data_IF_553863685335
#
_entry.id   IF_553863685335
#
_cell.length_a   1.000
_cell.length_b   1.000
_cell.length_c   1.000
_cell.angle_alpha   90.00
_cell.angle_beta   90.00
_cell.angle_gamma   90.00
#
_symmetry.space_group_name_H-M   'P 1'
#
loop_
_entity.id
_entity.type
_entity.pdbx_description
1 polymer ?
#
# COMPACT_ATOMS: atom_id res chain seq x y z
N UNK A 1 70.18 28.73 4.45
CA UNK A 1 69.56 29.93 3.84
C UNK A 1 69.21 29.36 2.82
N UNK A 2 67.55 28.87 2.50
CA UNK A 2 66.37 30.03 2.55
C UNK A 2 65.30 28.82 3.14
N UNK A 3 65.07 29.34 4.31
CA UNK A 3 63.63 28.67 5.30
C UNK A 3 62.19 28.84 4.34
N UNK A 4 61.67 28.23 3.85
CA UNK A 4 59.91 29.48 3.12
C UNK A 4 59.13 28.15 3.59
N UNK A 5 58.56 28.20 5.00
CA UNK A 5 57.59 27.58 5.55
C UNK A 5 56.50 28.42 5.12
N UNK A 6 55.45 27.34 4.16
CA UNK A 6 54.02 28.11 3.42
C UNK A 6 52.99 27.38 4.93
N UNK A 7 52.23 28.46 5.29
CA UNK A 7 50.95 28.07 6.28
C UNK A 7 49.40 27.10 5.69
N UNK A 8 49.45 26.67 6.37
CA UNK A 8 48.04 25.53 5.65
C UNK A 8 46.91 27.06 5.85
N UNK A 9 46.38 26.88 4.98
CA UNK A 9 45.03 28.02 4.66
C UNK A 9 43.82 26.83 5.05
N UNK A 10 43.52 27.09 6.21
CA UNK A 10 42.23 26.41 6.70
C UNK A 10 41.35 27.69 6.78
N UNK A 11 40.64 27.22 5.47
CA UNK A 11 39.35 28.52 5.77
C UNK A 11 38.22 27.86 4.78
N UNK A 12 37.84 26.20 4.71
CA UNK A 12 36.66 25.94 4.00
C UNK A 12 35.78 25.99 5.23
N UNK A 13 34.85 27.04 5.65
CA UNK A 13 33.89 26.62 6.22
C UNK A 13 32.59 26.55 5.22
N UNK A 14 32.43 25.12 4.66
CA UNK A 14 31.17 24.66 4.05
C UNK A 14 30.41 24.40 5.08
N UNK A 15 29.55 25.42 4.95
CA UNK A 15 28.25 25.71 5.49
C UNK A 15 27.58 24.37 4.99
N UNK A 16 27.63 23.60 5.58
CA UNK A 16 26.37 22.11 5.67
C UNK A 16 25.31 23.54 6.01
N UNK A 17 24.58 23.67 4.96
CA UNK A 17 23.09 23.86 4.34
C UNK A 17 22.63 22.63 5.04
N UNK A 18 22.06 22.82 6.04
CA UNK A 18 21.00 21.49 6.82
C UNK A 18 20.25 21.65 5.67
N UNK A 19 20.21 20.06 4.83
CA UNK A 19 19.14 20.39 3.95
C UNK A 19 18.12 19.67 4.92
N UNK A 20 17.05 20.81 5.31
CA UNK A 20 15.95 20.46 5.61
C UNK A 20 15.04 19.50 5.19
N UNK A 21 15.33 18.44 6.02
CA UNK A 21 15.15 16.93 4.95
C UNK A 21 13.68 16.85 4.57
N UNK A 22 13.24 17.33 3.63
CA UNK A 22 11.54 17.34 3.37
C UNK A 22 10.99 15.78 3.16
N UNK A 23 10.29 15.31 3.86
CA UNK A 23 9.81 14.07 4.44
C UNK A 23 9.00 13.78 3.08
N UNK A 24 8.36 14.08 2.28
CA UNK A 24 7.80 14.28 1.15
C UNK A 24 9.01 14.47 -0.18
N UNK A 25 9.65 13.57 -0.80
CA UNK A 25 9.93 13.49 -2.43
C UNK A 25 9.37 14.54 -2.92
N UNK A 26 9.77 15.88 -3.26
CA UNK A 26 9.01 16.78 -3.83
C UNK A 26 9.30 16.65 -5.74
N UNK A 27 10.06 15.86 -5.79
CA UNK A 27 10.51 15.71 -7.24
C UNK A 27 10.14 14.44 -7.91
N UNK A 28 9.97 12.95 -6.97
CA UNK A 28 9.19 12.27 -7.42
C UNK A 28 8.11 12.40 -8.33
N UNK A 29 7.40 13.08 -7.95
CA UNK A 29 6.01 13.53 -8.62
C UNK A 29 6.03 14.97 -8.52
N UNK A 30 6.28 15.65 -10.18
CA UNK A 30 7.10 16.59 -10.41
C UNK A 30 5.24 17.58 -10.82
N UNK A 31 4.58 16.64 -11.52
CA UNK A 31 3.40 17.61 -11.54
C UNK A 31 2.23 17.75 -9.85
N UNK A 32 2.78 17.27 -8.96
CA UNK A 32 2.39 17.46 -7.43
C UNK A 32 3.19 18.65 -6.78
N UNK A 33 3.99 18.81 -7.11
CA UNK A 33 5.09 19.53 -6.45
C UNK A 33 4.36 20.64 -5.75
N UNK A 34 3.65 21.72 -6.48
CA UNK A 34 3.25 22.79 -5.80
C UNK A 34 2.14 22.80 -4.38
N UNK A 35 1.77 21.24 -4.80
CA UNK A 35 0.55 20.94 -3.43
C UNK A 35 1.36 20.39 -2.66
N UNK A 36 2.16 19.28 -3.25
CA UNK A 36 3.82 18.78 -1.78
C UNK A 36 3.80 19.85 -1.15
N UNK A 37 4.46 20.89 -2.09
CA UNK A 37 5.30 22.02 -0.93
C UNK A 37 4.03 22.58 -0.32
N UNK A 38 2.65 23.08 -0.62
CA UNK A 38 1.89 23.43 0.05
C UNK A 38 1.53 23.21 1.46
N UNK A 39 1.63 21.54 0.94
CA UNK A 39 0.78 20.44 2.05
C UNK A 39 1.96 20.31 2.82
N UNK A 40 2.76 20.57 2.59
CA UNK A 40 4.40 19.87 3.77
C UNK A 40 4.09 19.82 5.06
N UNK A 41 3.76 20.51 5.67
CA UNK A 41 3.45 20.87 7.26
C UNK A 41 2.26 19.92 7.85
N UNK A 42 1.31 19.99 6.68
CA UNK A 42 0.15 19.61 7.00
C UNK A 42 0.56 18.02 6.95
N UNK A 43 0.87 17.58 6.10
CA UNK A 43 1.83 16.18 5.94
C UNK A 43 2.77 15.30 6.92
N UNK A 44 3.64 16.37 7.57
CA UNK A 44 4.36 15.98 8.57
C UNK A 44 2.85 15.74 9.73
N UNK A 45 1.99 16.64 9.83
CA UNK A 45 1.39 16.26 11.60
C UNK A 45 0.36 15.09 11.11
N UNK A 46 -0.26 14.48 9.95
CA UNK A 46 -0.83 13.73 10.17
C UNK A 46 -0.22 12.22 9.70
N UNK A 47 1.16 12.24 9.84
CA UNK A 47 1.95 10.79 9.28
C UNK A 47 1.93 10.93 8.21
N UNK A 48 1.77 12.10 6.98
CA UNK A 48 2.18 11.23 5.49
C UNK A 48 0.54 11.00 5.20
N UNK A 49 -0.65 11.39 5.88
CA UNK A 49 -1.91 10.81 5.03
C UNK A 49 -2.54 11.90 4.97
N UNK A 50 -3.66 12.12 3.65
CA UNK A 50 -4.84 13.46 3.45
C UNK A 50 -6.02 12.52 3.57
N UNK A 51 -6.60 13.82 4.39
CA UNK A 51 -8.12 13.01 5.09
C UNK A 51 -8.49 14.57 4.53
N UNK A 52 -9.88 14.49 3.59
CA UNK A 52 -10.53 15.76 2.86
C UNK A 52 -11.25 16.05 4.04
N UNK A 53 -11.53 15.76 5.29
CA UNK A 53 -12.09 16.65 6.13
C UNK A 53 -11.30 17.59 6.81
N UNK A 54 -10.60 17.73 6.66
CA UNK A 54 -9.67 18.78 7.83
C UNK A 54 -9.34 19.88 6.94
N UNK A 55 -9.82 19.99 5.69
CA UNK A 55 -10.07 21.11 4.70
C UNK A 55 -11.66 21.47 4.27
N UNK A 56 -11.93 21.20 5.06
CA UNK A 56 -14.01 21.27 4.77
C UNK A 56 -14.07 22.77 5.59
N UNK A 57 -13.33 22.64 6.96
CA UNK A 57 -14.25 23.73 7.49
C UNK A 57 -13.40 25.00 7.83
N UNK A 58 -11.94 25.37 7.27
CA UNK A 58 -10.64 25.95 7.17
C UNK A 58 -11.00 27.44 6.40
N UNK A 59 -11.02 28.19 7.56
CA UNK A 59 -11.11 29.80 7.15
C UNK A 59 -9.76 30.16 7.57
N UNK A 60 -8.60 29.22 7.92
CA UNK A 60 -7.21 29.17 8.47
C UNK A 60 -6.02 28.72 7.83
N UNK A 61 -6.85 28.27 6.31
CA UNK A 61 -5.67 27.18 5.40
C UNK A 61 -5.63 28.24 4.16
N UNK A 62 -6.43 29.18 4.06
CA UNK A 62 -6.44 30.39 2.75
C UNK A 62 -5.61 30.00 1.81
N UNK A 63 -4.20 30.52 2.29
CA UNK A 63 -3.35 29.70 1.11
C UNK A 63 -3.31 28.23 0.43
N UNK A 64 -3.59 27.06 1.32
CA UNK A 64 -2.95 25.84 1.34
C UNK A 64 -4.27 24.90 0.30
N UNK A 65 -5.51 25.77 0.93
CA UNK A 65 -7.20 25.35 0.54
C UNK A 65 -7.15 25.67 -0.94
N UNK A 66 -6.50 27.05 -1.27
CA UNK A 66 -6.60 27.32 -2.99
C UNK A 66 -5.49 26.33 -3.83
N UNK A 67 -4.42 26.16 -3.16
CA UNK A 67 -3.83 25.40 -3.98
C UNK A 67 -4.86 23.70 -4.28
N UNK A 68 -5.36 23.10 -3.34
CA UNK A 68 -5.93 22.08 -2.80
C UNK A 68 -6.89 21.76 -3.92
N UNK A 69 -7.77 22.97 -3.77
CA UNK A 69 -9.32 23.44 -4.54
C UNK A 69 -8.93 23.62 -6.37
N UNK A 70 -7.28 24.05 -6.27
CA UNK A 70 -6.82 23.79 -7.69
C UNK A 70 -6.69 22.79 -8.27
N UNK A 71 -6.38 21.67 -7.56
CA UNK A 71 -5.70 20.43 -8.06
C UNK A 71 -6.82 19.81 -7.88
N UNK A 72 -7.84 19.71 -7.24
CA UNK A 72 -9.02 19.17 -6.95
C UNK A 72 -9.37 18.71 -8.64
N UNK A 73 -10.10 20.43 -8.80
CA UNK A 73 -10.37 20.97 -10.26
C UNK A 73 -9.94 20.67 -11.31
N UNK A 74 -8.96 20.34 -11.34
CA UNK A 74 -7.63 19.96 -12.65
C UNK A 74 -8.00 18.46 -12.65
N UNK A 75 -7.64 17.62 -11.39
CA UNK A 75 -8.13 15.94 -11.33
C UNK A 75 -9.11 15.57 -12.05
N UNK A 76 -10.50 16.46 -11.26
CA UNK A 76 -11.71 16.40 -11.64
C UNK A 76 -12.18 16.36 -13.38
N UNK A 77 -11.96 17.18 -13.55
CA UNK A 77 -11.36 17.80 -15.02
C UNK A 77 -11.01 16.81 -16.27
N UNK A 78 -10.10 16.37 -15.29
CA UNK A 78 -9.26 15.18 -16.50
C UNK A 78 -8.59 16.33 -17.98
N UNK A 79 -8.54 17.10 -17.54
CA UNK A 79 -8.23 18.17 -18.82
C UNK A 79 -6.26 18.22 -18.36
N UNK A 80 -5.62 18.15 -17.36
CA UNK A 80 -4.50 18.14 -16.96
C UNK A 80 -4.09 16.18 -17.20
N UNK A 81 -3.64 16.04 -18.05
CA UNK A 81 -3.01 14.85 -18.94
C UNK A 81 -1.62 14.36 -18.08
N UNK A 82 -0.93 14.94 -17.63
CA UNK A 82 0.73 15.20 -17.08
C UNK A 82 0.13 14.65 -15.44
N UNK A 83 -0.67 15.43 -14.65
CA UNK A 83 -1.27 14.99 -13.00
C UNK A 83 -1.82 13.70 -13.39
N UNK A 84 -2.95 13.40 -14.04
CA UNK A 84 -3.19 12.39 -14.17
C UNK A 84 -2.33 11.33 -14.60
N UNK A 85 -1.16 11.25 -15.22
CA UNK A 85 -0.44 10.36 -15.58
C UNK A 85 0.62 9.97 -14.20
N UNK A 86 0.81 11.16 -13.43
CA UNK A 86 1.01 10.94 -12.53
C UNK A 86 0.60 10.84 -11.49
N UNK A 87 -0.79 10.91 -11.33
CA UNK A 87 -1.60 10.08 -10.24
C UNK A 87 -1.89 9.13 -10.33
N UNK A 88 -1.71 8.05 -11.30
CA UNK A 88 -2.29 6.73 -11.96
C UNK A 88 -0.39 6.40 -11.12
N UNK A 89 0.62 6.92 -11.29
CA UNK A 89 2.23 6.14 -10.73
C UNK A 89 2.12 6.32 -9.48
N UNK A 90 1.98 7.15 -8.73
CA UNK A 90 1.82 7.34 -7.39
C UNK A 90 0.76 6.43 -6.85
N UNK A 91 -0.57 6.38 -7.32
CA UNK A 91 -1.06 4.92 -6.51
C UNK A 91 -0.56 3.67 -7.00
N UNK A 92 0.07 3.45 -8.47
CA UNK A 92 0.41 1.75 -8.21
C UNK A 92 1.73 1.91 -6.99
N UNK A 93 2.11 2.86 -7.19
CA UNK A 93 3.87 2.92 -6.04
C UNK A 93 3.03 2.88 -5.12
N UNK A 94 1.95 3.16 -4.01
CA UNK A 94 1.76 3.04 -2.78
C UNK A 94 1.29 1.39 -3.20
N UNK A 95 0.05 1.32 -4.23
CA UNK A 95 -0.46 0.05 -4.55
C UNK A 95 0.55 -1.36 -4.05
N UNK A 96 1.83 -1.26 -4.45
CA UNK A 96 3.04 -1.94 -4.96
C UNK A 96 3.95 -2.14 -3.58
N UNK A 97 4.08 -0.86 -2.26
CA UNK A 97 4.53 -0.98 -1.54
C UNK A 97 3.33 -1.43 0.10
N UNK A 98 2.37 -1.41 -0.66
CA UNK A 98 0.90 -2.22 0.53
C UNK A 98 1.45 -3.53 0.20
N UNK A 99 1.61 -4.15 -1.18
CA UNK A 99 1.34 -5.42 -1.42
C UNK A 99 2.36 -5.90 -0.35
N UNK A 100 3.78 -5.37 -1.12
CA UNK A 100 5.48 -5.91 -0.30
C UNK A 100 5.39 -5.71 0.70
N UNK A 101 4.65 -4.67 1.82
CA UNK A 101 4.36 -4.54 3.53
C UNK A 101 3.36 -5.76 4.08
N UNK A 102 2.65 -6.16 3.06
CA UNK A 102 1.70 -7.18 3.62
C UNK A 102 2.29 -8.52 3.46
N UNK A 103 3.04 -9.13 2.33
CA UNK A 103 4.07 -9.83 2.04
C UNK A 103 5.18 -10.08 3.10
N UNK A 104 5.91 -9.11 3.07
CA UNK A 104 6.80 -9.28 4.55
C UNK A 104 6.25 -9.44 5.72
N UNK A 105 5.37 -8.32 5.94
CA UNK A 105 4.69 -8.97 7.61
C UNK A 105 4.09 -10.85 7.74
N UNK A 106 3.06 -11.34 6.33
CA UNK A 106 2.94 -12.26 5.99
C UNK A 106 4.14 -13.45 6.47
N UNK A 107 5.23 -13.12 6.11
CA UNK A 107 6.29 -14.10 5.58
C UNK A 107 7.18 -13.65 7.24
N UNK A 108 6.99 -13.10 8.13
CA UNK A 108 7.39 -12.59 9.64
C UNK A 108 6.32 -13.44 10.61
N UNK A 109 5.08 -13.35 10.23
CA UNK A 109 4.20 -14.01 11.41
C UNK A 109 4.37 -15.75 10.98
N UNK A 110 4.48 -16.23 9.59
CA UNK A 110 4.57 -17.67 9.39
C UNK A 110 6.32 -18.25 9.76
N UNK A 111 7.10 -16.78 10.19
CA UNK A 111 8.26 -17.36 10.69
C UNK A 111 9.33 -18.05 9.41
N UNK A 112 9.60 -17.50 8.43
CA UNK A 112 9.67 -18.14 7.40
C UNK A 112 10.82 -16.67 6.53
N UNK A 113 10.54 -15.73 7.27
CA UNK A 113 11.38 -14.37 6.84
C UNK A 113 12.79 -14.65 7.54
N UNK A 114 13.77 -14.52 6.41
CA UNK A 114 15.56 -15.06 6.98
C UNK A 114 15.77 -14.16 8.15
N UNK A 115 16.96 -14.75 9.02
CA UNK A 115 17.38 -13.96 9.66
C UNK A 115 18.64 -13.03 9.37
N UNK A 116 19.41 -13.80 8.27
CA UNK A 116 20.03 -13.62 7.27
C UNK A 116 20.28 -14.45 6.22
N UNK A 117 20.92 -13.57 5.01
CA UNK A 117 21.16 -14.16 4.11
C UNK A 117 22.23 -14.17 3.36
N UNK A 118 22.97 -15.24 3.04
CA UNK A 118 24.23 -15.39 2.90
C UNK A 118 24.27 -14.68 2.00
N UNK A 119 25.88 -14.37 1.46
CA UNK A 119 25.83 -13.29 -0.18
C UNK A 119 25.60 -14.57 -1.04
N UNK A 120 25.64 -16.12 -0.90
CA UNK A 120 25.65 -16.93 -2.52
C UNK A 120 24.09 -17.35 -2.10
N UNK A 121 23.49 -16.85 -1.50
CA UNK A 121 21.99 -16.77 -1.88
C UNK A 121 21.42 -15.47 -2.12
N UNK A 122 21.98 -14.39 -2.77
CA UNK A 122 21.11 -13.42 -3.28
C UNK A 122 20.42 -13.85 -4.23
N UNK A 123 19.35 -13.98 -4.21
CA UNK A 123 18.35 -14.19 -4.96
C UNK A 123 18.29 -12.76 -6.03
N UNK A 124 18.39 -13.86 -7.20
CA UNK A 124 17.91 -12.91 -8.71
C UNK A 124 16.96 -12.63 -8.72
N UNK A 125 16.16 -13.58 -8.39
CA UNK A 125 14.72 -12.90 -8.61
C UNK A 125 14.24 -11.76 -7.72
N UNK A 126 12.78 -11.39 -8.50
CA UNK A 126 12.24 -10.04 -8.57
C UNK A 126 11.49 -10.06 -7.21
N UNK A 127 11.16 -9.53 -6.79
CA UNK A 127 10.28 -9.45 -5.16
C UNK A 127 8.63 -9.93 -5.64
N UNK A 128 8.28 -9.78 -6.51
CA UNK A 128 7.21 -9.34 -7.03
C UNK A 128 6.64 -11.24 -8.02
N UNK A 129 7.91 -11.81 -8.15
CA UNK A 129 7.85 -13.14 -8.84
C UNK A 129 6.97 -14.09 -7.71
N UNK A 130 5.92 -14.29 -7.56
CA UNK A 130 5.37 -15.67 -6.90
C UNK A 130 5.32 -16.89 -7.21
N UNK A 131 5.99 -16.97 -8.07
CA UNK A 131 5.74 -18.13 -8.86
C UNK A 131 6.42 -19.15 -8.12
N UNK A 132 7.97 -18.85 -7.18
CA UNK A 132 8.23 -19.98 -6.49
C UNK A 132 8.01 -20.12 -4.84
N UNK A 133 8.51 -21.23 -4.54
CA UNK A 133 7.78 -21.74 -2.78
C UNK A 133 7.85 -19.82 -2.20
N UNK A 134 6.69 -20.36 -1.36
CA UNK A 134 7.27 -19.45 -0.13
C UNK A 134 8.47 -18.43 0.53
N UNK A 135 9.37 -19.86 0.66
CA UNK A 135 11.10 -19.58 1.58
C UNK A 135 11.59 -18.62 0.41
N UNK A 136 11.31 -19.50 -0.90
CA UNK A 136 11.93 -17.82 -1.80
C UNK A 136 11.84 -16.55 -1.85
N UNK A 137 10.47 -16.93 -2.37
CA UNK A 137 9.76 -15.46 -2.16
C UNK A 137 10.32 -14.52 -0.71
N UNK A 138 10.42 -14.85 0.29
CA UNK A 138 10.74 -14.03 1.79
C UNK A 138 11.84 -13.74 1.25
N UNK A 139 12.78 -14.76 0.88
CA UNK A 139 15.03 -14.37 0.81
C UNK A 139 14.82 -13.38 -0.60
N UNK A 140 13.93 -12.98 -1.37
CA UNK A 140 13.81 -11.61 -2.84
C UNK A 140 12.87 -11.20 -1.63
N UNK A 141 12.01 -11.05 -1.04
CA UNK A 141 11.66 -9.51 -0.32
C UNK A 141 13.04 -9.18 0.57
N UNK A 142 12.94 -10.05 1.32
CA UNK A 142 14.25 -9.57 2.72
C UNK A 142 15.62 -9.15 1.66
N UNK A 143 16.03 -9.22 0.31
CA UNK A 143 17.12 -8.94 -0.60
C UNK A 143 16.51 -6.98 -0.66
N UNK A 144 15.13 -7.72 -1.13
CA UNK A 144 14.56 -6.09 -1.82
C UNK A 144 14.58 -4.73 -0.72
N UNK A 145 14.30 -5.59 0.75
CA UNK A 145 14.43 -4.79 1.95
C UNK A 145 15.50 -4.13 2.08
N UNK A 146 16.65 -4.60 2.30
CA UNK A 146 17.46 -4.23 2.55
C UNK A 146 18.20 -3.30 1.48
N UNK A 147 17.96 -4.03 0.35
CA UNK A 147 18.95 -3.27 -1.12
C UNK A 147 18.39 -1.65 -1.34
N UNK A 148 16.79 -1.96 -1.06
CA UNK A 148 16.39 -0.77 -1.71
C UNK A 148 15.14 -0.28 -0.88
N UNK A 149 14.61 -0.73 0.08
CA UNK A 149 13.40 -0.64 0.84
C UNK A 149 14.19 0.61 2.26
N UNK A 150 14.76 -0.41 2.42
CA UNK A 150 15.24 0.88 4.09
C UNK A 150 16.45 2.14 3.24
N UNK A 151 16.19 2.32 2.14
CA UNK A 151 16.87 3.36 1.96
C UNK A 151 16.36 4.82 1.85
N UNK A 152 16.59 6.25 2.73
CA UNK A 152 15.93 7.25 2.87
C UNK A 152 14.98 7.81 1.79
N UNK A 153 15.34 7.61 0.18
CA UNK A 153 14.87 8.19 -0.35
C UNK A 153 13.59 7.12 -1.12
N UNK A 154 14.14 5.85 -1.10
CA UNK A 154 12.71 5.01 -1.49
C UNK A 154 11.42 5.60 -0.60
N UNK A 155 11.73 5.46 0.70
CA UNK A 155 11.12 5.79 1.74
C UNK A 155 10.26 6.87 1.79
N UNK A 156 10.91 8.11 1.27
CA UNK A 156 10.48 9.06 0.82
C UNK A 156 9.37 9.11 -0.06
N UNK A 157 10.15 8.94 -1.56
CA UNK A 157 8.95 8.04 -2.80
C UNK A 157 7.83 7.13 -2.13
N UNK A 158 7.84 6.39 -1.13
CA UNK A 158 6.64 5.74 -1.06
C UNK A 158 5.84 6.48 -0.65
N UNK A 159 5.81 7.17 0.59
CA UNK A 159 5.44 8.08 1.54
C UNK A 159 4.31 9.30 0.47
N UNK A 160 5.27 9.96 -0.35
CA UNK A 160 5.04 10.70 -1.25
C UNK A 160 3.70 9.99 -2.17
N UNK A 161 4.24 9.00 -2.38
CA UNK A 161 3.27 7.95 -3.54
C UNK A 161 1.79 8.05 -3.02
N UNK A 162 1.74 7.40 -1.70
CA UNK A 162 0.57 7.14 -0.13
C UNK A 162 -0.10 8.68 -0.36
N UNK A 163 0.52 9.33 -0.20
CA UNK A 163 0.03 10.54 0.56
C UNK A 163 -0.57 11.50 -0.98
N UNK A 164 0.19 11.40 -2.06
CA UNK A 164 -0.86 11.42 -3.57
C UNK A 164 -2.13 10.32 -3.58
N UNK A 165 -2.02 9.58 -3.28
CA UNK A 165 -3.02 7.88 -3.42
C UNK A 165 -4.26 8.47 -2.79
N UNK A 166 -4.20 9.04 -1.17
CA UNK A 166 -5.24 9.35 -0.72
C UNK A 166 -6.17 10.38 -1.04
N UNK A 167 -5.25 11.94 -1.58
CA UNK A 167 -5.73 12.71 -2.20
C UNK A 167 -6.60 12.71 -3.61
N UNK A 168 -5.71 11.84 -4.51
CA UNK A 168 -6.73 11.28 -5.33
C UNK A 168 -7.91 10.68 -5.30
N UNK A 169 -7.37 9.65 -4.49
CA UNK A 169 -9.15 8.95 -4.21
C UNK A 169 -10.22 9.83 -3.53
N UNK A 170 -9.55 10.76 -2.53
CA UNK A 170 -10.45 11.95 -2.15
C UNK A 170 -11.38 12.60 -2.97
N UNK A 171 -10.77 12.74 -3.88
CA UNK A 171 -10.90 14.18 -5.22
C UNK A 171 -11.80 13.28 -6.13
N UNK A 172 -11.34 12.31 -6.86
CA UNK A 172 -11.96 11.79 -7.81
C UNK A 172 -12.60 10.53 -7.33
N UNK A 173 -12.55 10.16 -6.23
CA UNK A 173 -13.15 8.68 -5.90
C UNK A 173 -12.44 7.31 -6.34
N UNK A 174 -13.26 6.21 -5.32
CA UNK A 174 -12.42 4.70 -5.75
C UNK A 174 -13.55 4.28 -7.15
N UNK A 175 -14.24 4.95 -7.95
CA UNK A 175 -14.79 4.28 -8.54
C UNK A 175 -14.28 4.31 -10.42
N UNK A 176 -13.21 5.34 -10.15
CA UNK A 176 -12.70 5.50 -12.14
C UNK A 176 -11.88 4.63 -12.22
N UNK A 177 -12.31 3.58 -13.52
CA UNK A 177 -11.66 2.48 -14.03
C UNK A 177 -9.99 2.73 -14.17
N UNK A 178 -9.54 3.74 -14.80
CA UNK A 178 -8.52 4.08 -14.86
C UNK A 178 -7.15 4.76 -13.85
N UNK A 179 -8.06 4.58 -12.65
CA UNK A 179 -7.16 4.54 -11.45
C UNK A 179 -6.75 2.89 -10.82
N UNK A 180 -7.71 1.87 -11.06
CA UNK A 180 -8.10 0.81 -11.09
C UNK A 180 -6.77 0.00 -11.71
N UNK A 181 -5.39 0.15 -11.82
CA UNK A 181 -4.28 -0.70 -12.23
C UNK A 181 -4.43 -2.22 -11.13
N UNK A 182 -5.23 -1.81 -10.41
CA UNK A 182 -5.48 -3.00 -9.23
C UNK A 182 -5.61 -4.53 -9.38
N UNK A 183 -5.72 -4.78 -10.81
CA UNK A 183 -5.80 -6.14 -11.13
C UNK A 183 -4.71 -6.80 -11.08
N UNK A 184 -3.49 -5.76 -11.58
CA UNK A 184 -2.16 -6.84 -11.66
C UNK A 184 -2.23 -7.31 -10.03
N UNK A 185 -2.03 -6.07 -9.41
CA UNK A 185 -1.62 -5.97 -7.83
C UNK A 185 -2.33 -6.91 -7.13
N UNK A 186 -3.87 -7.05 -7.60
CA UNK A 186 -4.98 -8.42 -7.00
C UNK A 186 -4.29 -9.65 -7.08
N UNK A 187 -3.84 -9.48 -8.51
CA UNK A 187 -3.24 -11.21 -9.11
C UNK A 187 -2.03 -11.64 -8.22
N UNK A 188 -1.02 -10.46 -8.25
CA UNK A 188 0.21 -10.78 -7.33
C UNK A 188 0.30 -11.11 -6.05
N UNK A 189 -0.85 -10.24 -5.19
CA UNK A 189 -0.97 -10.79 -3.83
C UNK A 189 -1.98 -12.15 -3.97
N UNK A 190 -2.82 -12.57 -4.49
CA UNK A 190 -4.05 -13.86 -4.87
C UNK A 190 -2.56 -15.27 -5.11
N UNK A 191 -1.54 -14.77 -6.28
CA UNK A 191 -0.54 -15.73 -6.19
C UNK A 191 0.16 -16.05 -4.92
N UNK A 192 0.28 -14.76 -3.87
CA UNK A 192 1.46 -14.79 -3.04
C UNK A 192 0.65 -15.70 -1.95
N UNK A 193 -0.78 -15.67 -1.64
CA UNK A 193 -1.55 -15.95 -0.43
C UNK A 193 -1.56 -17.39 -1.19
N UNK A 194 -1.89 -17.85 -2.35
CA UNK A 194 -1.95 -19.11 -2.66
C UNK A 194 -0.23 -19.75 -2.22
N UNK A 195 0.56 -19.39 -2.40
CA UNK A 195 1.97 -19.92 -2.00
C UNK A 195 1.84 -19.58 -0.38
N UNK A 196 1.15 -19.33 0.61
CA UNK A 196 0.72 -19.13 1.70
C UNK A 196 0.24 -20.44 2.10
N UNK A 197 -0.75 -20.44 1.39
CA UNK A 197 -1.50 -21.83 1.70
C UNK A 197 -0.98 -23.22 1.41
N UNK A 198 -0.29 -23.19 0.32
CA UNK A 198 0.48 -24.45 -0.05
C UNK A 198 1.46 -24.45 0.90
N UNK A 199 2.22 -23.61 1.83
CA UNK A 199 3.41 -23.69 2.73
C UNK A 199 2.35 -23.97 4.35
N UNK A 200 1.60 -23.63 4.33
CA UNK A 200 0.85 -24.17 5.57
C UNK A 200 0.06 -25.93 5.54
N UNK A 201 0.08 -25.93 4.08
CA UNK A 201 -0.65 -27.57 4.03
C UNK A 201 0.30 -28.61 4.05
N UNK A 202 1.59 -28.15 3.83
CA UNK A 202 3.09 -28.92 4.25
C UNK A 202 3.15 -29.26 5.44
N UNK A 203 3.32 -27.65 6.02
CA UNK A 203 3.64 -27.98 7.81
C UNK A 203 2.51 -28.78 8.35
N UNK A 204 1.37 -28.41 8.31
CA UNK A 204 -0.50 -29.03 9.01
C UNK A 204 0.75 -30.97 8.08
N UNK A 205 0.89 -31.52 7.16
CA UNK A 205 1.38 -32.92 7.11
C UNK A 205 2.39 -33.30 7.68
N UNK A 206 3.28 -32.36 8.11
CA UNK A 206 4.47 -32.47 8.42
C UNK A 206 4.55 -32.66 10.48
N UNK A 207 3.84 -32.16 11.05
CA UNK A 207 3.66 -31.62 12.32
C UNK A 207 2.51 -32.48 13.22
N UNK A 208 1.52 -33.17 12.35
CA UNK A 208 0.29 -33.53 12.79
C UNK A 208 -0.63 -32.20 13.04
N UNK A 209 -1.89 -32.37 12.71
CA UNK A 209 -3.07 -31.70 12.88
C UNK A 209 -2.72 -30.77 14.25
N UNK A 210 -1.97 -29.27 14.43
CA UNK A 210 -2.40 -28.00 14.95
C UNK A 210 -3.15 -26.77 14.05
N UNK A 211 -4.22 -26.43 13.74
CA UNK A 211 -5.12 -26.17 14.52
C UNK A 211 -5.21 -24.47 13.42
N UNK A 212 -6.78 -24.45 13.88
CA UNK A 212 -6.96 -23.32 12.44
C UNK A 212 -6.66 -21.87 13.10
N UNK A 213 -5.61 -21.52 14.17
CA UNK A 213 -5.30 -20.24 14.93
C UNK A 213 -4.17 -19.76 14.00
N UNK A 214 -3.38 -20.05 13.27
CA UNK A 214 -2.36 -19.76 12.57
C UNK A 214 -3.24 -18.89 11.13
N UNK A 215 -4.59 -19.44 10.71
CA UNK A 215 -5.20 -18.37 9.79
C UNK A 215 -5.95 -17.25 10.04
N UNK A 216 -6.59 -17.22 11.46
CA UNK A 216 -6.80 -16.13 12.36
C UNK A 216 -5.96 -15.10 12.14
N UNK A 217 -4.55 -15.54 12.73
CA UNK A 217 -3.64 -14.65 12.87
C UNK A 217 -3.00 -14.03 11.39
N UNK A 218 -2.92 -14.69 10.20
CA UNK A 218 -2.55 -14.27 8.81
C UNK A 218 -3.11 -13.34 8.63
N UNK A 219 -4.84 -13.63 8.84
CA UNK A 219 -5.67 -12.45 8.34
C UNK A 219 -5.71 -11.02 9.23
N UNK A 220 -5.40 -11.29 10.89
CA UNK A 220 -5.28 -10.21 11.48
C UNK A 220 -3.59 -9.35 10.82
N UNK A 221 -2.95 -9.83 10.62
CA UNK A 221 -1.56 -9.60 9.83
C UNK A 221 -1.30 -8.72 9.04
N UNK A 222 -2.09 -9.33 8.10
CA UNK A 222 -2.79 -8.92 6.34
C UNK A 222 -3.43 -7.92 6.52
N UNK A 223 -4.19 -7.36 7.41
CA UNK A 223 -5.22 -6.21 7.35
C UNK A 223 -4.74 -4.96 8.21
N UNK A 224 -4.31 -5.67 9.28
CA UNK A 224 -3.11 -4.72 10.43
C UNK A 224 -2.00 -3.75 9.04
N UNK A 225 -1.49 -4.96 8.78
CA UNK A 225 0.04 -4.35 7.59
C UNK A 225 -0.40 -3.44 6.25
N UNK A 226 -1.38 -3.62 6.12
CA UNK A 226 -2.34 -2.48 4.92
C UNK A 226 -2.75 -1.50 5.61
N UNK A 227 -2.92 -1.17 7.12
CA UNK A 227 -3.63 0.20 7.25
C UNK A 227 -2.59 1.50 7.42
N UNK A 228 -2.63 2.04 6.27
CA UNK A 228 -2.38 3.29 6.17
C UNK A 228 -1.38 3.35 4.74
N UNK A 229 -0.86 2.32 4.34
CA UNK A 229 -0.76 1.80 3.04
C UNK A 229 -0.84 1.83 1.87
N UNK A 230 -2.30 0.80 1.89
CA UNK A 230 -3.18 0.36 0.70
C UNK A 230 -4.28 1.07 0.46
N UNK A 231 -4.23 1.27 -0.83
CA UNK A 231 -5.71 2.02 -1.43
C UNK A 231 -7.21 1.22 -1.03
N UNK A 232 -7.94 1.97 0.10
CA UNK A 232 -9.27 1.30 0.19
C UNK A 232 -9.71 0.01 -0.81
N UNK A 233 -9.72 0.23 -1.92
CA UNK A 233 -9.90 -1.08 -3.16
C UNK A 233 -9.19 -2.43 -2.94
N UNK A 234 -8.18 -2.00 -2.42
CA UNK A 234 -7.01 -3.17 -2.63
C UNK A 234 -7.16 -4.13 -0.83
N UNK A 235 -7.67 -2.89 -0.05
CA UNK A 235 -7.91 -3.29 1.32
C UNK A 235 -9.40 -4.40 1.74
N UNK A 236 -10.16 -3.82 0.78
CA UNK A 236 -11.91 -4.44 0.76
C UNK A 236 -11.70 -5.46 -0.20
N UNK A 237 -11.18 -5.77 -0.69
CA UNK A 237 -10.36 -6.63 -1.80
C UNK A 237 -9.98 -8.00 -0.73
N UNK A 238 -8.86 -7.82 -0.49
CA UNK A 238 -8.36 -8.60 0.97
C UNK A 238 -8.69 -9.07 1.68
N UNK A 239 -9.71 -8.25 2.70
CA UNK A 239 -11.03 -8.63 3.34
C UNK A 239 -11.65 -9.96 2.80
N UNK A 240 -12.46 -9.29 1.55
CA UNK A 240 -13.08 -10.60 0.78
C UNK A 240 -12.19 -11.73 0.95
N UNK A 241 -11.11 -11.74 -0.03
CA UNK A 241 -10.55 -13.01 -0.69
C UNK A 241 -10.05 -13.98 0.92
N UNK A 242 -9.76 -13.10 1.77
CA UNK A 242 -9.13 -13.82 3.01
C UNK A 242 -10.16 -13.98 3.64
N UNK A 243 -11.78 -13.73 4.04
CA UNK A 243 -13.02 -14.58 3.99
C UNK A 243 -13.39 -15.49 4.00
N UNK A 244 -13.11 -15.73 2.13
CA UNK A 244 -13.52 -16.59 1.29
C UNK A 244 -12.56 -17.29 1.62
N UNK A 245 -11.47 -17.66 1.49
CA UNK A 245 -10.46 -18.48 2.21
C UNK A 245 -9.95 -19.06 3.00
N UNK A 246 -10.02 -18.33 4.22
CA UNK A 246 -9.79 -18.62 5.28
C UNK A 246 -11.15 -18.64 6.70
N UNK A 247 -12.05 -19.92 5.91
CA UNK A 247 -13.33 -19.72 7.01
C UNK A 247 -12.89 -19.19 8.38
N UNK A 248 -13.49 -19.08 9.00
CA UNK A 248 -13.48 -18.53 10.71
C UNK A 248 -14.07 -20.07 10.83
N UNK A 249 -13.60 -20.51 12.28
CA UNK A 249 -13.48 -22.04 12.95
C UNK A 249 -15.34 -22.12 13.20
N UNK A 250 -15.63 -20.83 13.22
CA UNK A 250 -17.28 -21.01 13.32
C UNK A 250 -18.38 -21.36 11.78
N UNK A 251 -17.78 -20.93 11.13
CA UNK A 251 -18.26 -21.14 9.56
C UNK A 251 -17.82 -22.50 9.40
N UNK A 252 -16.28 -23.12 9.41
CA UNK A 252 -16.53 -24.23 9.35
C UNK A 252 -17.41 -25.41 10.23
N UNK A 253 -17.30 -24.92 11.51
CA UNK A 253 -18.50 -25.91 12.46
C UNK A 253 -20.32 -25.92 11.54
N UNK A 254 -20.35 -24.99 11.24
CA UNK A 254 -21.73 -24.96 10.60
C UNK A 254 -21.73 -25.83 9.34
N UNK A 255 -20.57 -25.74 8.45
CA UNK A 255 -20.62 -26.46 7.50
C UNK A 255 -20.23 -27.94 8.18
N UNK A 256 -19.59 -28.53 8.88
CA UNK A 256 -19.16 -29.61 9.07
C UNK A 256 -20.09 -30.98 9.60
N UNK A 257 -21.55 -30.49 9.62
CA UNK A 257 -22.26 -30.92 9.88
C UNK A 257 -23.46 -31.39 8.52
N UNK A 258 -22.79 -32.29 7.69
CA UNK A 258 -23.36 -33.29 6.45
C UNK A 258 -23.91 -32.24 5.62
N UNK A 259 -23.59 -31.38 4.35
CA UNK A 259 -23.75 -31.72 2.94
C UNK A 259 -22.50 -30.69 2.23
N UNK A 260 -22.14 -31.84 1.20
CA UNK A 260 -21.57 -31.38 -0.01
C UNK A 260 -22.60 -31.11 -0.85
N UNK A 261 -22.60 -29.53 -0.98
CA UNK A 261 -23.55 -28.94 -1.26
C UNK A 261 -23.19 -28.12 -2.64
N UNK A 262 -22.38 -28.21 -3.73
CA UNK A 262 -22.15 -27.04 -4.90
C UNK A 262 -22.94 -25.92 -4.14
N UNK A 263 -22.21 -25.05 -3.85
CA UNK A 263 -22.98 -24.10 -4.24
C UNK A 263 -22.81 -23.00 -5.70
N UNK A 264 -23.91 -23.21 -5.72
CA UNK A 264 -24.91 -22.51 -6.43
C UNK A 264 -25.44 -21.01 -5.80
N UNK A 265 -25.61 -19.93 -6.35
CA UNK A 265 -26.10 -18.53 -6.11
C UNK A 265 -27.14 -18.56 -5.77
N UNK A 266 -27.08 -18.23 -4.77
CA UNK A 266 -28.59 -17.33 -3.85
C UNK A 266 -28.02 -16.04 -3.40
N UNK A 267 -28.73 -15.31 -4.00
CA UNK A 267 -28.78 -13.72 -4.05
C UNK A 267 -29.88 -13.10 -3.30
N UNK A 268 -29.26 -11.76 -2.84
CA UNK A 268 -30.21 -10.35 -3.04
C UNK A 268 -31.44 -10.39 -2.41
N UNK A 269 -31.52 -10.16 -0.77
CA UNK A 269 -33.53 -9.40 -0.63
C UNK A 269 -32.86 -8.24 -0.05
N UNK A 270 -32.78 -7.20 0.26
CA UNK A 270 -32.83 -6.10 0.66
C UNK A 270 -32.70 -4.51 0.35
N UNK A 271 -33.04 -5.07 -1.48
CA UNK A 271 -32.84 -3.38 -2.36
C UNK A 271 -33.58 -3.39 -3.30
N UNK A 272 -35.04 -4.08 -3.41
CA UNK A 272 -36.15 -4.08 -4.42
C UNK A 272 -37.48 -4.00 -3.61
N UNK A 273 -37.51 -2.62 -2.84
CA UNK A 273 -38.97 -2.32 -2.45
C UNK A 273 -39.26 -0.56 -2.07
N UNK A 274 -38.76 0.27 -3.33
CA UNK A 274 -39.06 1.25 -3.05
C UNK A 274 -39.11 2.64 -4.69
N UNK A 275 -39.67 1.05 -5.84
CA UNK A 275 -39.91 2.38 -7.03
C UNK A 275 -41.11 2.01 -7.42
N UNK A 276 -42.31 1.62 -6.66
CA UNK A 276 -43.54 1.51 -7.17
C UNK A 276 -44.68 2.83 -6.95
N UNK A 277 -44.64 3.69 -6.44
CA UNK A 277 -45.52 5.18 -5.09
C UNK A 277 -45.70 6.21 -5.80
N UNK A 278 -44.89 6.83 -6.82
CA UNK A 278 -44.62 8.08 -7.61
C UNK A 278 -45.38 8.24 -8.78
N UNK A 279 -46.32 7.39 -9.40
CA UNK A 279 -46.60 7.45 -10.57
C UNK A 279 -48.27 7.59 -10.86
N UNK A 280 -48.60 7.43 -9.53
CA UNK A 280 -50.41 8.06 -9.63
C UNK A 280 -50.67 9.72 -8.82
N UNK A 281 -50.49 10.86 -9.32
CA UNK A 281 -50.64 11.91 -9.06
C UNK A 281 -50.38 12.99 -9.83
N UNK A 282 -50.68 12.77 -11.23
CA UNK A 282 -51.45 14.07 -11.91
C UNK A 282 -51.98 13.60 -13.29
#
# INVERSE_FOLDING_TARGET
MVSHKRPPDDNNSGGSSSSSSSYLDLDAFPAFKDLLRALSDYAKMTGFRYDPRDFQDSSDLSSAGSVVSDYQRRLVSGTDRELWRQAVNAIRCAEQEGIRTVMVATCRDLGVWPESVKPSESSCMAWQDTSEPLEKIAVALYNQQHNVADSADYQAVSRTASFISDFVYATVGSEDPELHQGEKSKLMLTAFLNRVKEYQARKEANIGREEPEAYKRIRGTVLSAMDGWAPPSLVSYIGEWTSDNFPSPTTAALLGFGVVAAATAIGVAAAMNRSKKNHRKE
#
